data_IF_391205679213
#
_entry.id   IF_391205679213
#
_cell.length_a   1.000
_cell.length_b   1.000
_cell.length_c   1.000
_cell.angle_alpha   90.00
_cell.angle_beta   90.00
_cell.angle_gamma   90.00
#
_symmetry.space_group_name_H-M   'P 1'
#
loop_
_entity.id
_entity.type
_entity.pdbx_description
1 polymer ?
#
# COMPACT_ATOMS: atom_id res chain seq x y z
N UNK A 1 -25.71 -8.63 1.13
CA UNK A 1 -25.09 -8.74 2.43
C UNK A 1 -23.90 -8.44 2.42
N UNK A 2 -23.72 -7.72 3.55
CA UNK A 2 -22.43 -6.47 3.73
C UNK A 2 -21.00 -7.33 4.15
N UNK A 3 -20.63 -7.88 3.74
CA UNK A 3 -20.10 -9.12 4.26
C UNK A 3 -18.84 -8.37 5.01
N UNK A 4 -19.21 -8.54 6.40
CA UNK A 4 -18.26 -8.62 7.99
C UNK A 4 -17.40 -7.52 7.87
N UNK A 5 -17.12 -6.54 8.94
CA UNK A 5 -16.60 -6.19 9.76
C UNK A 5 -16.02 -7.00 10.38
N UNK A 6 -15.66 -7.98 10.36
CA UNK A 6 -15.13 -9.14 11.29
C UNK A 6 -13.91 -9.70 11.74
N UNK A 7 -12.89 -9.40 10.85
CA UNK A 7 -11.18 -9.78 10.56
C UNK A 7 -10.71 -8.78 10.38
N UNK A 8 -10.02 -7.94 11.07
CA UNK A 8 -8.47 -7.54 10.81
C UNK A 8 -7.48 -8.43 10.16
N UNK A 9 -7.76 -9.69 10.62
CA UNK A 9 -6.94 -10.85 10.61
C UNK A 9 -6.37 -11.35 9.02
N UNK A 10 -5.28 -11.12 8.86
CA UNK A 10 -5.50 -11.47 6.92
C UNK A 10 -5.10 -12.71 7.13
N UNK A 11 -5.03 -13.77 5.81
CA UNK A 11 -5.26 -14.72 5.75
C UNK A 11 -3.90 -15.77 6.39
N UNK A 12 -2.99 -15.58 6.87
CA UNK A 12 -1.88 -15.64 7.36
C UNK A 12 -2.04 -15.38 8.99
N UNK A 13 -3.09 -14.91 9.61
CA UNK A 13 -3.56 -15.01 10.83
C UNK A 13 -3.08 -14.01 11.76
N UNK A 14 -2.64 -13.07 11.13
CA UNK A 14 -1.91 -11.86 11.76
C UNK A 14 -3.23 -10.62 11.41
N UNK A 15 -2.48 -10.00 12.98
CA UNK A 15 -3.41 -8.35 12.75
C UNK A 15 -3.34 -7.82 11.64
N UNK A 16 -3.37 -7.29 10.67
CA UNK A 16 -3.17 -6.43 9.65
C UNK A 16 -2.72 -4.73 9.82
N UNK A 17 -3.08 -4.72 11.32
CA UNK A 17 -2.64 -2.99 11.97
C UNK A 17 -0.83 -3.72 12.41
N UNK A 18 -0.74 -5.51 13.16
CA UNK A 18 0.73 -5.64 13.49
C UNK A 18 1.61 -5.49 11.97
N UNK A 19 0.94 -5.75 10.91
CA UNK A 19 1.79 -6.46 9.80
C UNK A 19 1.97 -7.66 9.48
N UNK A 20 2.22 -7.94 8.47
CA UNK A 20 2.25 -9.33 7.62
C UNK A 20 3.08 -9.47 6.65
N UNK A 21 4.52 -9.72 6.92
CA UNK A 21 5.70 -9.92 5.90
C UNK A 21 5.46 -10.94 5.31
N UNK A 22 4.69 -11.63 5.12
CA UNK A 22 4.51 -12.43 3.68
C UNK A 22 3.10 -11.94 3.01
N UNK A 23 2.48 -11.27 3.67
CA UNK A 23 1.62 -9.90 2.72
C UNK A 23 2.34 -9.28 1.71
N UNK A 24 3.56 -8.43 2.72
CA UNK A 24 4.07 -7.90 1.63
C UNK A 24 5.05 -8.21 0.32
N UNK A 25 5.29 -9.60 0.93
CA UNK A 25 6.25 -10.08 0.12
C UNK A 25 5.26 -10.91 -0.94
N UNK A 26 4.00 -11.54 -0.65
CA UNK A 26 3.21 -11.81 -1.76
C UNK A 26 2.51 -10.53 -2.84
N UNK A 27 1.91 -9.27 -2.02
CA UNK A 27 2.26 -8.49 -2.58
C UNK A 27 3.19 -8.20 -4.45
N UNK A 28 4.17 -8.43 -4.30
CA UNK A 28 5.16 -8.08 -5.07
C UNK A 28 5.25 -9.33 -6.50
N UNK A 29 4.51 -10.90 -5.65
CA UNK A 29 4.51 -11.56 -6.77
C UNK A 29 2.94 -11.70 -7.00
N UNK A 30 2.15 -10.70 -7.17
CA UNK A 30 0.86 -10.59 -7.20
C UNK A 30 0.71 -10.76 -8.49
N UNK A 31 -0.51 -12.02 -8.84
CA UNK A 31 -0.89 -12.29 -10.35
C UNK A 31 -1.16 -11.08 -10.85
N UNK A 32 -1.37 -11.32 -12.57
CA UNK A 32 -1.76 -10.25 -13.31
C UNK A 32 -3.62 -9.91 -13.12
N UNK A 33 -4.10 -8.68 -12.72
CA UNK A 33 -5.30 -8.81 -12.47
C UNK A 33 -5.99 -9.03 -11.11
N UNK A 34 -4.42 -8.98 -10.12
CA UNK A 34 -4.89 -8.71 -8.82
C UNK A 34 -5.14 -7.11 -8.25
N UNK A 35 -6.25 -7.14 -7.47
CA UNK A 35 -6.89 -5.65 -7.19
C UNK A 35 -5.24 -4.99 -6.65
N UNK A 36 -5.59 -3.40 -6.63
CA UNK A 36 -4.70 -2.37 -6.49
C UNK A 36 -5.34 -1.54 -5.61
N UNK A 37 -4.52 -1.58 -4.25
CA UNK A 37 -5.00 -0.69 -3.39
C UNK A 37 -3.82 0.48 -3.26
N UNK A 38 -4.57 1.76 -2.43
CA UNK A 38 -3.90 2.83 -2.36
C UNK A 38 -4.27 2.65 -0.76
N UNK A 39 -2.93 2.33 0.30
CA UNK A 39 -3.03 2.30 1.36
C UNK A 39 -2.44 3.59 1.95
N UNK A 40 -2.92 4.37 3.71
CA UNK A 40 -2.34 5.05 4.08
C UNK A 40 -2.67 4.13 5.58
N UNK A 41 -1.35 4.40 6.50
CA UNK A 41 -1.41 4.00 7.76
C UNK A 41 -0.40 4.75 8.65
N UNK A 42 -1.23 5.65 9.91
CA UNK A 42 -0.53 6.45 10.60
C UNK A 42 -0.23 5.55 11.60
N UNK A 43 1.13 5.81 12.20
CA UNK A 43 1.37 5.17 13.55
C UNK A 43 2.70 6.32 13.98
N UNK A 44 2.87 5.52 15.53
CA UNK A 44 3.90 6.15 16.26
C UNK A 44 4.74 5.48 16.65
N UNK A 45 6.28 5.88 17.12
CA UNK A 45 7.20 5.43 17.41
C UNK A 45 7.63 5.81 18.61
N UNK A 46 8.20 5.02 19.31
CA UNK A 46 9.13 5.22 21.05
C UNK A 46 10.18 5.90 20.63
N UNK A 47 10.92 6.15 19.44
CA UNK A 47 11.74 6.64 19.48
C UNK A 47 11.52 7.54 17.75
N UNK A 48 12.28 8.46 17.07
CA UNK A 48 11.93 9.22 16.43
C UNK A 48 12.58 8.85 15.31
N UNK A 49 12.32 8.39 13.97
CA UNK A 49 12.90 7.76 13.00
C UNK A 49 14.40 8.98 12.28
N UNK A 50 15.35 8.38 11.99
CA UNK A 50 16.15 9.28 11.60
C UNK A 50 15.86 9.70 9.97
N UNK A 51 16.14 11.10 9.96
CA UNK A 51 16.23 11.79 8.75
C UNK A 51 16.43 10.69 7.63
N UNK A 52 17.63 10.21 7.85
CA UNK A 52 18.59 9.40 6.75
C UNK A 52 17.33 8.24 5.90
N UNK A 53 16.96 7.87 7.22
CA UNK A 53 16.32 6.67 7.02
C UNK A 53 14.84 6.74 6.19
N UNK A 54 14.30 7.97 6.31
CA UNK A 54 13.55 8.21 5.49
C UNK A 54 13.33 8.54 4.16
N UNK A 55 14.23 9.23 4.26
CA UNK A 55 15.01 9.70 2.91
C UNK A 55 15.71 8.24 2.26
N UNK A 56 15.94 6.80 2.72
CA UNK A 56 16.04 5.99 1.95
C UNK A 56 15.27 5.43 1.81
N UNK A 57 13.79 5.50 2.22
CA UNK A 57 12.42 4.53 2.07
C UNK A 57 12.27 5.35 0.83
N UNK A 58 11.91 6.75 1.32
CA UNK A 58 11.53 7.58 -0.79
C UNK A 58 12.46 7.46 -1.72
N UNK A 59 13.77 6.62 -1.57
CA UNK A 59 14.58 6.60 -2.33
C UNK A 59 14.39 5.35 -3.05
N UNK A 60 13.89 4.52 -2.32
CA UNK A 60 14.34 2.88 -2.57
C UNK A 60 13.19 2.34 -1.98
N UNK A 61 11.82 2.99 -1.46
CA UNK A 61 10.74 1.98 -1.67
C UNK A 61 9.74 2.36 -2.70
N UNK A 62 10.05 2.22 -3.92
CA UNK A 62 9.57 1.90 -5.19
C UNK A 62 7.86 2.56 -4.95
N UNK A 63 7.24 2.15 -4.45
CA UNK A 63 5.68 1.90 -3.52
C UNK A 63 5.59 2.23 -2.43
N UNK A 64 6.26 3.01 -1.43
CA UNK A 64 5.89 3.53 0.08
C UNK A 64 6.82 4.64 0.48
N UNK A 65 6.31 5.55 1.06
CA UNK A 65 6.68 6.81 1.86
C UNK A 65 6.27 6.77 3.28
N UNK A 66 7.36 7.64 3.70
CA UNK A 66 7.37 7.63 5.13
C UNK A 66 7.09 9.23 5.38
N UNK A 67 6.07 9.85 5.69
CA UNK A 67 6.44 11.39 6.22
C UNK A 67 5.89 11.42 7.77
N UNK A 68 6.51 12.28 8.38
CA UNK A 68 6.61 13.10 9.94
C UNK A 68 5.50 14.11 9.05
N UNK A 69 3.94 13.96 9.43
CA UNK A 69 3.54 15.07 9.77
C UNK A 69 3.09 16.20 10.73
N UNK A 70 3.63 15.95 11.61
CA UNK A 70 3.39 16.53 13.05
C UNK A 70 4.37 15.97 14.23
N UNK A 71 4.58 16.73 15.17
CA UNK A 71 4.64 16.56 15.93
C UNK A 71 3.69 16.75 17.44
N UNK A 72 3.56 15.56 18.19
CA UNK A 72 4.27 14.64 18.83
C UNK A 72 4.50 13.24 17.36
N UNK A 73 5.51 12.56 17.43
CA UNK A 73 6.04 11.01 16.90
C UNK A 73 4.89 10.23 15.90
N UNK A 74 3.85 11.26 15.13
CA UNK A 74 3.15 10.54 14.23
C UNK A 74 4.03 10.43 12.84
N UNK A 75 3.34 9.50 12.55
CA UNK A 75 4.19 8.99 11.15
C UNK A 75 3.05 8.28 10.28
N UNK A 76 3.30 9.05 8.84
CA UNK A 76 2.34 8.25 7.90
C UNK A 76 3.19 7.61 6.94
N UNK A 77 2.89 6.24 6.87
CA UNK A 77 3.14 5.53 5.75
C UNK A 77 1.87 5.45 5.02
N UNK A 78 2.81 5.70 3.81
CA UNK A 78 1.81 5.74 2.40
C UNK A 78 2.02 4.61 1.88
N UNK A 79 1.37 3.64 0.51
CA UNK A 79 1.69 2.70 0.00
C UNK A 79 0.83 2.12 -1.18
N UNK A 80 1.06 1.75 -2.03
CA UNK A 80 0.75 1.42 -3.48
C UNK A 80 1.18 -0.30 -3.24
N UNK A 81 -0.25 -0.99 -4.03
CA UNK A 81 -0.12 -2.66 -3.28
C UNK A 81 -1.31 -2.99 -3.85
N UNK A 82 -0.68 -4.73 -4.67
CA UNK A 82 -1.49 -5.60 -4.99
C UNK A 82 -1.95 -6.21 -4.45
N UNK A 83 -3.65 -6.27 -4.23
CA UNK A 83 -3.56 -7.70 -2.66
C UNK A 83 -5.37 -8.38 -3.32
N UNK A 84 -5.24 -9.47 -2.80
CA UNK A 84 -6.96 -9.47 -2.92
C UNK A 84 -8.07 -8.81 -2.42
N UNK A 85 -7.89 -8.25 -1.09
CA UNK A 85 -8.69 -7.69 -0.46
C UNK A 85 -7.98 -6.55 0.69
N UNK A 86 -8.72 -5.42 0.90
CA UNK A 86 -8.37 -4.07 2.00
C UNK A 86 -7.26 -4.61 3.14
N UNK A 87 -7.44 -5.90 4.15
CA UNK A 87 -6.96 -6.49 4.89
C UNK A 87 -5.16 -6.98 4.72
N UNK A 88 -5.93 -7.71 3.02
CA UNK A 88 -4.24 -8.05 2.92
C UNK A 88 -3.54 -7.09 2.18
N UNK A 89 -4.10 -6.09 2.02
CA UNK A 89 -3.63 -4.37 1.51
C UNK A 89 -3.27 -3.36 2.57
N UNK A 90 -3.53 -3.91 3.62
CA UNK A 90 -3.24 -2.93 4.95
C UNK A 90 -1.87 -3.95 5.66
N UNK A 91 -1.81 -5.29 5.51
CA UNK A 91 -1.31 -6.06 6.40
C UNK A 91 0.32 -5.81 5.31
N UNK A 92 0.01 -6.39 4.65
CA UNK A 92 1.10 -5.79 3.40
C UNK A 92 1.94 -4.69 3.48
N UNK A 93 1.21 -3.14 3.58
CA UNK A 93 2.08 -2.17 3.41
C UNK A 93 2.30 -1.81 4.79
N UNK A 94 1.27 -2.31 5.69
CA UNK A 94 2.46 -2.62 7.61
C UNK A 94 3.09 -3.57 7.52
N UNK A 95 3.60 -4.80 6.30
CA UNK A 95 4.26 -5.49 6.88
C UNK A 95 5.50 -4.88 6.18
N UNK A 96 5.81 -3.92 5.46
CA UNK A 96 6.67 -3.49 5.05
C UNK A 96 7.57 -2.70 6.27
N UNK A 97 7.18 -2.25 7.49
CA UNK A 97 7.98 -1.53 8.60
C UNK A 97 8.66 -2.42 9.33
N UNK A 98 7.92 -4.40 9.24
CA UNK A 98 8.24 -4.96 10.06
C UNK A 98 9.69 -6.09 9.00
N UNK A 99 9.47 -5.66 7.59
CA UNK A 99 10.71 -6.37 7.03
C UNK A 99 11.84 -5.11 6.59
N UNK A 100 11.81 -4.09 7.02
CA UNK A 100 12.48 -3.05 7.29
C UNK A 100 12.70 -2.90 9.12
N UNK A 101 12.75 -4.20 10.04
CA UNK A 101 13.15 -3.26 11.61
C UNK A 101 13.84 -2.64 11.82
N UNK A 102 15.13 -2.46 10.59
CA UNK A 102 16.47 -1.57 11.00
C UNK A 102 16.13 -0.19 10.92
N UNK A 103 14.68 0.17 10.10
CA UNK A 103 14.30 1.51 10.04
C UNK A 103 13.42 2.18 11.13
N UNK A 104 12.51 0.93 11.63
CA UNK A 104 11.73 1.59 12.82
C UNK A 104 11.64 0.36 13.71
N UNK A 105 12.29 0.48 14.69
CA UNK A 105 12.89 -0.29 15.79
C UNK A 105 11.56 -1.14 16.56
N UNK A 106 10.79 -0.08 16.89
CA UNK A 106 8.74 -0.34 17.02
C UNK A 106 8.28 0.50 16.61
N UNK A 107 6.40 0.02 16.62
CA UNK A 107 5.68 0.59 15.81
C UNK A 107 4.41 0.68 16.16
N UNK A 108 3.49 1.65 16.93
CA UNK A 108 1.99 1.24 17.03
C UNK A 108 1.10 1.98 15.97
N UNK A 109 0.62 1.09 14.97
CA UNK A 109 -0.56 1.82 13.88
C UNK A 109 -1.88 2.53 14.42
N UNK A 110 -1.94 3.27 14.65
CA UNK A 110 -3.54 3.87 15.45
C UNK A 110 -4.33 4.57 14.31
N UNK A 111 -4.01 4.39 12.65
CA UNK A 111 -5.05 4.47 11.94
C UNK A 111 -4.89 4.15 10.50
N UNK A 112 -5.71 3.80 9.70
CA UNK A 112 -5.30 2.86 8.42
C UNK A 112 -7.00 3.17 7.89
N UNK A 113 -6.07 3.91 6.64
CA UNK A 113 -7.57 4.18 5.28
C UNK A 113 -6.82 2.88 3.96
N UNK A 114 -7.60 2.29 3.41
CA UNK A 114 -7.47 1.74 2.13
C UNK A 114 -8.31 2.10 1.54
N UNK A 115 -8.17 2.50 0.20
CA UNK A 115 -8.79 2.60 -1.23
C UNK A 115 -8.11 1.77 -2.38
N UNK A 116 -9.47 1.34 -2.78
CA UNK A 116 -9.49 0.51 -4.08
C UNK A 116 -9.01 1.49 -5.22
N UNK A 117 -7.49 1.04 -5.85
CA UNK A 117 -7.69 1.42 -7.22
C UNK A 117 -8.52 1.23 -8.42
N UNK A 118 -9.05 1.96 -9.25
CA UNK A 118 -9.63 1.98 -10.24
C UNK A 118 -8.21 1.27 -11.37
N UNK A 119 -9.30 -0.18 -12.11
CA UNK A 119 -8.21 -0.91 -12.59
C UNK A 119 -7.82 -0.03 -13.83
N UNK A 120 -6.67 0.37 -14.20
CA UNK A 120 -5.93 0.79 -15.73
C UNK A 120 -5.96 -0.32 -16.33
N UNK A 121 -7.07 -0.53 -17.38
CA UNK A 121 -6.71 -1.23 -18.14
C UNK A 121 -5.89 -0.47 -19.45
N UNK A 122 -4.62 -0.42 -19.70
CA UNK A 122 -4.32 -0.18 -20.55
C UNK A 122 -4.04 -1.19 -21.93
N UNK A 123 -5.24 -0.62 -22.12
CA UNK A 123 -5.77 -1.73 -23.65
C UNK A 123 -6.95 -1.50 -24.36
N UNK A 124 -6.46 -0.31 -25.17
CA UNK A 124 -6.81 -0.51 -26.42
C UNK A 124 -8.26 0.40 -26.94
N UNK A 125 -8.39 1.75 -27.46
CA UNK A 125 -8.48 1.95 -28.89
C UNK A 125 -7.39 2.94 -29.50
N UNK A 126 -7.01 2.52 -30.22
CA UNK A 126 -6.25 3.47 -30.99
C UNK A 126 -7.51 3.80 -31.83
N UNK A 127 -7.83 5.20 -31.70
CA UNK A 127 -9.26 5.57 -32.85
C UNK A 127 -7.81 6.17 -33.68
N UNK A 128 -8.58 4.89 -35.02
CA UNK A 128 -7.43 5.29 -36.44
C UNK A 128 -8.66 6.17 -36.38
N UNK A 129 -8.46 7.45 -36.85
CA UNK A 129 -8.86 8.50 -37.88
C UNK A 129 -9.11 8.19 -39.39
N UNK A 130 -10.32 7.09 -39.33
CA UNK A 130 -10.46 7.04 -41.12
C UNK A 130 -11.09 8.20 -41.61
N UNK A 131 -10.03 9.32 -42.20
CA UNK A 131 -10.72 10.36 -43.27
C UNK A 131 -11.59 9.15 -44.35
N UNK A 132 -12.63 9.89 -44.30
CA UNK A 132 -13.47 9.61 -45.48
C UNK A 132 -13.23 10.93 -46.26
N UNK A 133 -12.59 10.75 -47.33
CA UNK A 133 -12.59 10.61 -49.06
C UNK A 133 -13.95 9.60 -49.31
N UNK A 134 -14.96 10.38 -49.87
CA UNK A 134 -15.10 10.91 -51.10
C UNK A 134 -16.55 11.21 -51.71
N UNK A 135 -16.44 12.46 -52.56
CA UNK A 135 -17.35 12.95 -53.08
C UNK A 135 -18.58 12.29 -53.86
N UNK A 136 -19.53 12.81 -54.55
CA UNK A 136 -19.88 12.99 -55.41
C UNK A 136 -19.79 14.59 -55.91
#
# INVERSE_FOLDING_TARGET
MPNDAASWVCPHGQDARRGCVTCYEEASEAAPGTPSWEVAAWFTAPRPIPIRTLQDVHRHGRSFAIDQPSTPLVYLLTGRTSAPDSVQAVAGVVGFLLHNRHVVTGFTVTETRATLLPRTDTGGARTTDTWLDDTP
#
